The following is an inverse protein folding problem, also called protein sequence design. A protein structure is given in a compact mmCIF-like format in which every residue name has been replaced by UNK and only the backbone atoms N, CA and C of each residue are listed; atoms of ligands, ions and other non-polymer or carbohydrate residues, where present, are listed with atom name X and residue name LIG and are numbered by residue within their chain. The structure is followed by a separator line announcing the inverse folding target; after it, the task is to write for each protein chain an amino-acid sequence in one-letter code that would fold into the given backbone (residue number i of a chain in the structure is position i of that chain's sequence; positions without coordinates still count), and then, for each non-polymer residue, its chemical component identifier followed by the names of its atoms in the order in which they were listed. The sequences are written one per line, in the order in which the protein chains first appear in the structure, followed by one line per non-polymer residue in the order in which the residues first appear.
data_IF_464677307025
#
_entry.id   IF_464677307025
#
_cell.length_a   1.000
_cell.length_b   1.000
_cell.length_c   1.000
_cell.angle_alpha   90.00
_cell.angle_beta   90.00
_cell.angle_gamma   90.00
#
_symmetry.space_group_name_H-M   'P 1'
#
loop_
_entity.id
_entity.type
_entity.pdbx_description
1 polymer ?
#
# COMPACT_ATOMS: atom_id res chain seq x y z
N UNK A 1 8.61 -5.69 -5.03
CA UNK A 1 8.43 -7.13 -4.56
C UNK A 1 6.58 -7.52 -5.30
N UNK A 2 7.15 -8.62 -5.59
CA UNK A 2 5.58 -8.87 -6.60
C UNK A 2 4.65 -9.74 -5.12
N UNK A 3 3.41 -9.54 -5.25
CA UNK A 3 2.45 -10.08 -4.77
C UNK A 3 1.34 -10.70 -5.58
N UNK A 4 0.80 -11.86 -5.22
CA UNK A 4 -0.58 -12.19 -6.12
C UNK A 4 -1.67 -12.47 -4.81
N UNK A 5 -2.68 -12.13 -5.62
CA UNK A 5 -4.12 -12.05 -4.11
C UNK A 5 -5.50 -12.46 -5.28
N UNK A 6 -5.73 -13.88 -4.78
CA UNK A 6 -6.91 -14.07 -5.85
C UNK A 6 -8.29 -13.30 -4.94
N UNK A 7 -9.30 -12.69 -5.52
CA UNK A 7 -10.26 -12.09 -5.00
C UNK A 7 -11.66 -13.64 -5.79
N UNK A 8 -12.70 -13.40 -5.29
CA UNK A 8 -13.50 -14.34 -5.69
C UNK A 8 -14.01 -14.43 -7.14
N UNK A 9 -13.71 -13.13 -7.70
CA UNK A 9 -14.35 -12.73 -9.52
C UNK A 9 -12.55 -12.26 -10.28
N UNK A 10 -11.28 -12.34 -9.74
CA UNK A 10 -10.36 -11.80 -10.39
C UNK A 10 -8.84 -12.04 -9.85
N UNK A 11 -8.72 -12.26 -10.07
CA UNK A 11 -6.74 -12.48 -9.99
C UNK A 11 -6.22 -10.44 -9.69
N UNK A 12 -5.44 -10.33 -8.96
CA UNK A 12 -4.65 -9.27 -9.03
C UNK A 12 -2.89 -9.33 -8.99
N UNK A 13 -2.25 -9.10 -9.23
CA UNK A 13 -0.66 -8.85 -9.60
C UNK A 13 -0.69 -7.50 -8.92
N UNK A 14 0.68 -7.26 -7.60
CA UNK A 14 0.62 -6.24 -7.32
C UNK A 14 2.50 -5.93 -7.56
N UNK A 15 2.63 -5.06 -8.04
CA UNK A 15 4.08 -4.87 -7.83
C UNK A 15 4.59 -3.40 -7.11
N UNK A 16 5.08 -3.97 -6.31
CA UNK A 16 4.98 -2.93 -5.31
C UNK A 16 6.71 -2.33 -4.81
N UNK A 17 6.86 -0.93 -5.07
CA UNK A 17 7.75 -0.43 -4.49
C UNK A 17 8.50 0.61 -3.85
N UNK A 18 9.35 0.44 -3.12
CA UNK A 18 9.63 0.75 -2.01
C UNK A 18 10.42 2.70 -2.02
N UNK A 19 10.03 3.46 -1.92
CA UNK A 19 10.89 5.15 -2.54
C UNK A 19 11.35 5.41 -1.76
N UNK A 20 12.80 5.52 -1.22
CA UNK A 20 13.50 5.95 -0.21
C UNK A 20 13.61 7.56 -1.02
N UNK A 21 13.53 7.54 -2.21
CA UNK A 21 13.65 9.29 -2.34
C UNK A 21 12.85 9.15 -3.77
N UNK A 22 12.06 11.31 -3.98
CA UNK A 22 11.52 11.49 -5.13
C UNK A 22 12.11 12.76 -4.96
N UNK A 23 11.63 13.63 -6.33
CA UNK A 23 11.54 15.10 -5.57
C UNK A 23 10.17 16.18 -5.54
N UNK A 24 9.91 17.13 -4.75
CA UNK A 24 9.07 17.73 -4.68
C UNK A 24 8.01 17.12 -3.35
N UNK A 25 6.76 17.58 -3.62
CA UNK A 25 5.66 16.89 -2.18
C UNK A 25 4.96 16.15 -2.40
N UNK A 26 4.38 15.17 -1.80
CA UNK A 26 3.12 14.04 -2.09
C UNK A 26 2.26 14.77 -1.82
N UNK A 27 1.34 14.85 -2.58
CA UNK A 27 -0.09 15.50 -2.92
C UNK A 27 -1.22 14.34 -3.46
N UNK A 28 -2.37 14.31 -3.18
CA UNK A 28 -3.43 14.24 -3.58
C UNK A 28 -4.33 14.80 -4.50
N UNK A 29 -3.79 13.61 -5.89
CA UNK A 29 -4.44 14.60 -7.36
C UNK A 29 -6.08 14.28 -8.23
N UNK A 30 -6.43 13.34 -7.41
CA UNK A 30 -7.13 12.41 -7.46
C UNK A 30 -8.68 12.36 -6.63
N UNK A 31 -8.34 13.24 -5.64
CA UNK A 31 -9.45 13.47 -4.46
C UNK A 31 -9.22 12.77 -3.46
N UNK A 32 -8.53 11.65 -2.91
CA UNK A 32 -7.81 10.67 -2.33
C UNK A 32 -7.44 11.44 -0.86
N UNK A 33 -7.84 10.95 -0.02
CA UNK A 33 -6.70 11.30 1.42
C UNK A 33 -5.12 10.91 1.43
N UNK A 34 -4.44 11.88 2.36
CA UNK A 34 -3.56 11.41 2.22
C UNK A 34 -2.90 11.53 3.56
N UNK A 35 -2.27 10.81 4.35
CA UNK A 35 -1.82 11.17 5.36
C UNK A 35 -0.13 10.01 5.48
N UNK A 36 0.26 10.64 6.30
CA UNK A 36 1.42 9.92 6.86
C UNK A 36 1.62 9.15 7.92
N UNK A 37 1.82 8.27 7.86
CA UNK A 37 1.51 7.29 9.29
C UNK A 37 2.94 6.72 9.08
N UNK A 38 3.27 5.77 10.80
CA UNK A 38 4.20 4.74 11.05
C UNK A 38 3.63 3.47 10.43
N UNK A 39 4.45 2.58 10.02
CA UNK A 39 3.82 1.11 9.42
C UNK A 39 2.80 0.18 10.06
N UNK A 40 2.81 0.23 11.46
CA UNK A 40 2.21 -0.67 13.00
C UNK A 40 0.91 0.36 12.85
N UNK A 41 0.79 1.40 12.38
CA UNK A 41 -0.72 2.29 12.41
C UNK A 41 -1.21 1.73 11.20
N UNK A 42 -1.12 1.17 10.12
CA UNK A 42 -1.74 0.86 8.59
C UNK A 42 -2.73 -0.14 8.69
N UNK A 43 -2.53 -1.05 10.13
CA UNK A 43 -3.33 -2.38 10.45
C UNK A 43 -4.34 -1.40 10.29
N UNK A 44 -4.74 -0.51 11.10
CA UNK A 44 -5.89 0.35 11.83
C UNK A 44 -6.45 1.22 10.84
N UNK A 45 -6.17 1.02 10.04
CA UNK A 45 -6.49 2.38 8.59
C UNK A 45 -7.92 1.21 7.42
N UNK A 46 -7.80 0.09 7.68
CA UNK A 46 -9.11 -0.49 6.94
C UNK A 46 -8.68 -0.54 5.92
N UNK A 47 -7.23 -1.08 4.95
CA UNK A 47 -6.98 -1.41 3.98
C UNK A 47 -7.48 -2.52 3.22
N UNK A 48 -7.45 -2.50 1.67
CA UNK A 48 -7.90 -3.28 1.17
C UNK A 48 -7.26 -4.77 1.23
N UNK A 49 -8.01 -5.88 1.45
CA UNK A 49 -7.71 -7.23 1.50
C UNK A 49 -6.19 -7.91 1.07
N UNK A 50 -5.86 -6.99 -0.57
CA UNK A 50 -4.51 -7.39 -0.88
C UNK A 50 -3.39 -6.56 -0.75
N UNK A 51 -3.90 -5.13 -0.47
CA UNK A 51 -2.87 -4.20 0.88
C UNK A 51 -2.00 -5.24 1.71
N UNK A 52 -2.56 -5.75 2.46
CA UNK A 52 -2.29 -6.26 3.91
C UNK A 52 -0.87 -7.07 3.80
N UNK A 53 -0.73 -7.83 3.09
CA UNK A 53 0.60 -8.35 2.37
C UNK A 53 1.76 -7.58 2.38
N UNK A 54 1.58 -6.02 1.93
CA UNK A 54 2.31 -5.12 1.85
C UNK A 54 2.74 -4.77 3.04
N UNK A 55 1.96 -4.53 3.66
CA UNK A 55 2.21 -3.60 5.02
C UNK A 55 3.10 -4.68 6.42
N UNK A 56 2.62 -6.58 6.32
CA UNK A 56 3.44 -7.04 6.62
C UNK A 56 5.01 -7.61 6.33
N UNK A 57 4.90 -7.28 5.21
CA UNK A 57 6.52 -6.64 4.43
C UNK A 57 7.19 -5.60 4.71
N UNK A 58 6.66 -4.85 5.16
CA UNK A 58 7.28 -3.29 5.36
C UNK A 58 7.82 -3.25 6.55
N UNK A 59 7.67 -3.97 7.98
CA UNK A 59 7.81 -4.31 9.15
C UNK A 59 8.63 -5.19 9.64
N UNK A 60 9.23 -5.81 8.33
CA UNK A 60 10.05 -7.21 8.92
C UNK A 60 11.64 -5.97 8.25
#
# INVERSE_FOLDING_TARGET
MSLDHEYPDRDVALDVWTVSAFDGEPRPLEGQQLDWVAPDALHQIGLLPADVAIVERLVD
#
